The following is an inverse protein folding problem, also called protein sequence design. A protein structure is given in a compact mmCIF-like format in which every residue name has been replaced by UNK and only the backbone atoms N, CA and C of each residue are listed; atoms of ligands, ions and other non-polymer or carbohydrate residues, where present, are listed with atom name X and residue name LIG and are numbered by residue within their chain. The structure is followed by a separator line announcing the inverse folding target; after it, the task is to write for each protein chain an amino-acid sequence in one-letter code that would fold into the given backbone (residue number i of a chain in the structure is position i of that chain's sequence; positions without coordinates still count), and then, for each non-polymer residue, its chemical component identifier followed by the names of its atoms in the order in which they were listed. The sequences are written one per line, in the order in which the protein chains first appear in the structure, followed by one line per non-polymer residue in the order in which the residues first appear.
data_IF_629531656491
#
_entry.id   IF_629531656491
#
_cell.length_a   1.000
_cell.length_b   1.000
_cell.length_c   1.000
_cell.angle_alpha   90.00
_cell.angle_beta   90.00
_cell.angle_gamma   90.00
#
_symmetry.space_group_name_H-M   'P 1'
#
loop_
_entity.id
_entity.type
_entity.pdbx_description
1 polymer ?
#
# COMPACT_ATOMS: atom_id res chain seq x y z
N UNK A 1 -57.58 34.54 -50.13
CA UNK A 1 -56.76 34.57 -51.62
C UNK A 1 -55.83 33.95 -51.44
N UNK A 2 -55.47 32.55 -52.07
CA UNK A 2 -56.08 32.35 -53.48
C UNK A 2 -54.50 32.11 -54.06
N UNK A 3 -54.25 31.28 -55.15
CA UNK A 3 -54.47 30.00 -55.83
C UNK A 3 -53.49 28.98 -55.78
N UNK A 4 -53.82 27.78 -55.90
CA UNK A 4 -54.29 26.71 -57.05
C UNK A 4 -52.90 26.72 -58.38
N UNK A 5 -52.21 25.82 -58.38
CA UNK A 5 -52.60 24.82 -59.97
C UNK A 5 -51.24 24.02 -59.92
N UNK A 6 -51.37 22.93 -60.44
CA UNK A 6 -51.37 21.64 -61.24
C UNK A 6 -49.81 21.46 -61.86
N UNK A 7 -49.84 20.67 -61.93
CA UNK A 7 -49.79 18.97 -62.06
C UNK A 7 -49.15 18.45 -63.26
N UNK A 8 -48.16 17.63 -63.50
CA UNK A 8 -48.50 16.36 -64.72
C UNK A 8 -47.60 15.61 -64.53
N UNK A 9 -48.06 13.97 -64.83
CA UNK A 9 -47.97 12.73 -64.98
C UNK A 9 -47.03 12.65 -65.62
N UNK A 10 -45.75 11.89 -65.87
CA UNK A 10 -45.37 11.14 -66.42
C UNK A 10 -44.74 9.75 -66.12
N UNK A 11 -45.22 8.92 -66.80
CA UNK A 11 -44.99 7.37 -66.62
C UNK A 11 -43.92 6.78 -67.14
N UNK A 12 -42.61 6.76 -66.82
CA UNK A 12 -41.54 5.98 -67.35
C UNK A 12 -41.47 4.25 -67.44
N UNK A 13 -41.45 3.50 -67.44
CA UNK A 13 -41.68 2.13 -67.17
C UNK A 13 -39.80 2.20 -67.84
N UNK A 14 -38.99 1.69 -66.71
CA UNK A 14 -37.39 0.80 -67.56
C UNK A 14 -37.05 -0.60 -66.34
N UNK A 15 -37.49 -1.46 -67.12
CA UNK A 15 -36.55 -3.01 -66.27
C UNK A 15 -35.26 -2.37 -65.65
N UNK A 16 -34.62 -2.58 -64.71
CA UNK A 16 -33.05 -2.71 -64.16
C UNK A 16 -33.16 -4.93 -64.06
N UNK A 17 -31.88 -5.28 -64.13
CA UNK A 17 -30.98 -6.02 -63.92
C UNK A 17 -30.86 -6.01 -62.08
N UNK A 18 -30.74 -6.79 -61.70
CA UNK A 18 -30.69 -7.25 -60.24
C UNK A 18 -28.93 -7.50 -60.27
N UNK A 19 -28.51 -6.48 -59.22
CA UNK A 19 -26.99 -6.66 -58.70
C UNK A 19 -27.14 -6.83 -57.21
N UNK A 20 -27.06 -8.19 -56.73
CA UNK A 20 -27.10 -8.15 -55.23
C UNK A 20 -26.01 -7.94 -54.64
N UNK A 21 -26.71 -6.65 -53.75
CA UNK A 21 -25.23 -6.43 -52.43
C UNK A 21 -25.31 -7.22 -51.58
N UNK A 22 -24.29 -8.05 -51.38
CA UNK A 22 -23.94 -8.79 -50.26
C UNK A 22 -23.32 -7.57 -48.88
N UNK A 23 -24.37 -6.98 -48.18
CA UNK A 23 -24.37 -6.63 -46.79
C UNK A 23 -23.43 -7.29 -45.92
N UNK A 24 -22.33 -7.45 -46.04
CA UNK A 24 -21.71 -8.02 -44.77
C UNK A 24 -21.67 -7.45 -43.73
N UNK A 25 -22.23 -7.99 -43.04
CA UNK A 25 -22.54 -7.72 -41.50
C UNK A 25 -21.39 -7.59 -40.54
N UNK A 26 -20.70 -6.96 -40.72
CA UNK A 26 -19.24 -6.90 -40.24
C UNK A 26 -19.82 -7.10 -38.64
N UNK A 27 -20.77 -7.85 -37.89
CA UNK A 27 -20.54 -7.95 -36.64
C UNK A 27 -19.21 -8.12 -35.75
N UNK A 28 -19.26 -6.82 -35.17
CA UNK A 28 -17.94 -6.84 -33.70
C UNK A 28 -18.23 -7.30 -32.92
N UNK A 29 -17.86 -8.58 -32.75
CA UNK A 29 -17.93 -9.53 -32.11
C UNK A 29 -16.80 -9.21 -30.76
N UNK A 30 -17.11 -8.39 -30.09
CA UNK A 30 -16.54 -8.07 -28.74
C UNK A 30 -17.47 -8.92 -27.39
N UNK A 31 -17.08 -10.35 -27.74
CA UNK A 31 -17.62 -11.17 -26.41
C UNK A 31 -15.92 -12.05 -26.28
N UNK A 32 -15.94 -11.27 -25.08
CA UNK A 32 -14.66 -12.11 -24.44
C UNK A 32 -15.30 -14.03 -23.90
N UNK A 33 -14.45 -14.69 -24.78
CA UNK A 33 -14.38 -16.09 -24.77
C UNK A 33 -14.42 -16.60 -23.14
N UNK A 34 -15.00 -17.73 -22.86
CA UNK A 34 -14.70 -18.02 -21.49
C UNK A 34 -13.08 -18.91 -21.05
N UNK A 35 -12.42 -18.46 -22.36
CA UNK A 35 -11.27 -19.23 -22.32
C UNK A 35 -10.74 -17.55 -21.79
N UNK A 36 -10.29 -16.84 -21.93
CA UNK A 36 -9.60 -14.93 -21.90
C UNK A 36 -9.98 -14.56 -20.40
N UNK A 37 -10.73 -15.10 -19.55
CA UNK A 37 -10.73 -14.88 -18.01
C UNK A 37 -10.07 -15.33 -17.21
N UNK A 38 -9.23 -14.50 -16.69
CA UNK A 38 -7.88 -15.06 -15.77
C UNK A 38 -8.34 -14.89 -14.05
N UNK A 39 -8.92 -15.98 -13.74
CA UNK A 39 -9.93 -16.18 -12.15
C UNK A 39 -8.55 -16.35 -11.27
N UNK A 40 -8.36 -15.19 -10.82
CA UNK A 40 -6.79 -14.93 -9.90
C UNK A 40 -7.40 -15.19 -8.60
N UNK A 41 -6.61 -15.53 -7.35
CA UNK A 41 -6.76 -15.59 -5.91
C UNK A 41 -6.04 -14.02 -5.82
N UNK A 42 -6.33 -12.95 -5.03
CA UNK A 42 -5.50 -11.72 -3.99
C UNK A 42 -5.64 -11.86 -2.20
N UNK A 43 -4.42 -12.55 -1.93
CA UNK A 43 -4.43 -12.80 -0.89
C UNK A 43 -3.83 -11.74 0.53
N UNK A 44 -4.24 -11.31 1.28
CA UNK A 44 -3.63 -10.16 1.82
C UNK A 44 -3.43 -10.45 3.73
N UNK A 45 -2.37 -9.62 3.67
CA UNK A 45 -1.83 -9.55 5.45
C UNK A 45 -2.89 -8.60 6.14
N UNK A 46 -4.05 -8.35 5.70
CA UNK A 46 -4.70 -7.35 6.42
C UNK A 46 -6.08 -8.15 6.73
N UNK A 47 -6.91 -7.77 7.71
CA UNK A 47 -8.07 -8.22 8.06
C UNK A 47 -9.24 -8.14 7.25
N UNK A 48 -10.31 -8.61 6.57
CA UNK A 48 -10.93 -8.29 5.42
C UNK A 48 -12.02 -6.66 5.72
N UNK A 49 -11.79 -5.82 5.12
CA UNK A 49 -13.38 -4.83 5.39
C UNK A 49 -12.13 -3.97 6.15
N UNK A 50 -11.57 -3.92 6.13
CA UNK A 50 -10.81 -2.93 7.35
C UNK A 50 -10.57 -1.82 6.89
N UNK A 51 -10.77 -1.03 6.82
CA UNK A 51 -10.71 1.01 6.08
C UNK A 51 -9.26 1.20 5.78
N UNK A 52 -8.87 1.23 4.72
CA UNK A 52 -7.62 1.35 3.84
C UNK A 52 -7.05 0.40 3.42
N UNK A 53 -6.31 -0.05 4.66
CA UNK A 53 -5.97 -1.47 4.41
C UNK A 53 -6.67 -2.71 3.73
N UNK A 54 -7.40 -3.15 4.08
CA UNK A 54 -8.70 -4.43 3.75
C UNK A 54 -8.74 -3.93 2.68
N UNK A 55 -9.81 -2.88 2.25
CA UNK A 55 -10.40 -2.51 1.22
C UNK A 55 -9.96 -2.05 0.16
N UNK A 56 -8.75 -1.64 0.32
CA UNK A 56 -8.27 -1.11 -1.10
C UNK A 56 -7.84 -2.37 -2.20
N UNK A 57 -7.07 -3.52 -1.21
CA UNK A 57 -7.26 -5.26 -2.37
C UNK A 57 -8.96 -5.37 -2.81
N UNK A 58 -9.53 -5.29 -2.44
CA UNK A 58 -11.01 -5.25 -2.73
C UNK A 58 -11.42 -3.88 -4.18
N UNK A 59 -10.82 -2.46 -3.95
CA UNK A 59 -10.81 -1.23 -5.02
C UNK A 59 -9.96 -2.23 -6.02
N UNK A 60 -8.70 -2.15 -5.82
CA UNK A 60 -8.05 -3.18 -6.79
C UNK A 60 -9.06 -4.30 -7.73
N UNK A 61 -8.98 -4.90 -7.57
CA UNK A 61 -9.87 -5.88 -7.84
C UNK A 61 -10.76 -5.24 -8.68
N UNK A 62 -11.55 -4.97 -8.12
CA UNK A 62 -12.94 -4.45 -8.88
C UNK A 62 -12.38 -3.11 -10.04
N UNK A 63 -11.26 -2.26 -9.62
CA UNK A 63 -10.97 -1.68 -10.72
C UNK A 63 -10.36 -2.57 -11.87
N UNK A 64 -9.46 -3.76 -11.89
CA UNK A 64 -9.16 -4.35 -12.72
C UNK A 64 -10.04 -5.11 -13.65
N UNK A 65 -11.06 -5.30 -12.81
CA UNK A 65 -12.16 -6.14 -13.37
C UNK A 65 -12.75 -5.20 -14.41
N UNK A 66 -13.16 -3.80 -13.79
CA UNK A 66 -13.55 -3.00 -14.61
C UNK A 66 -12.72 -2.64 -16.04
N UNK A 67 -11.59 -2.21 -16.00
CA UNK A 67 -10.49 -1.98 -16.85
C UNK A 67 -10.37 -2.76 -17.74
N UNK A 68 -10.14 -4.49 -17.77
CA UNK A 68 -10.28 -5.47 -18.45
C UNK A 68 -11.64 -5.70 -19.38
N UNK A 69 -12.63 -5.41 -18.70
CA UNK A 69 -13.97 -5.59 -19.06
C UNK A 69 -14.29 -7.10 -18.51
N UNK A 70 -13.75 -7.46 -17.51
CA UNK A 70 -13.92 -8.56 -16.77
C UNK A 70 -13.21 -9.94 -17.02
N UNK A 71 -12.00 -9.66 -18.13
CA UNK A 71 -11.24 -10.40 -18.38
C UNK A 71 -10.06 -10.83 -17.17
N UNK A 72 -9.54 -10.12 -16.25
CA UNK A 72 -9.14 -10.24 -15.02
C UNK A 72 -10.54 -10.12 -14.08
N UNK A 73 -10.92 -11.60 -13.26
CA UNK A 73 -12.06 -11.88 -12.34
C UNK A 73 -10.85 -12.41 -11.21
N UNK A 74 -10.76 -11.37 -9.41
CA UNK A 74 -10.02 -11.55 -9.00
C UNK A 74 -10.68 -11.87 -7.67
N UNK A 75 -10.48 -12.80 -6.72
CA UNK A 75 -11.13 -12.97 -5.76
C UNK A 75 -10.21 -12.73 -4.29
N UNK A 76 -10.60 -11.64 -3.87
CA UNK A 76 -9.62 -11.10 -2.46
C UNK A 76 -10.29 -11.82 -1.22
N UNK A 77 -8.97 -12.76 -0.12
CA UNK A 77 -8.88 -13.16 0.47
C UNK A 77 -8.37 -12.40 1.66
N UNK A 78 -8.70 -12.29 2.94
CA UNK A 78 -8.17 -11.18 4.07
C UNK A 78 -7.53 -12.54 4.55
N UNK A 79 -7.04 -11.96 5.53
CA UNK A 79 -5.61 -12.44 6.71
C UNK A 79 -6.70 -13.97 7.25
N UNK A 80 -5.72 -14.44 7.01
CA UNK A 80 -6.34 -16.17 7.71
C UNK A 80 -7.66 -16.72 7.01
N UNK A 81 -8.27 -16.63 5.85
CA UNK A 81 -8.88 -16.85 4.94
C UNK A 81 -8.49 -18.23 4.40
N UNK A 82 -7.33 -17.80 3.61
CA UNK A 82 -6.96 -19.14 3.12
C UNK A 82 -5.47 -19.28 3.39
N UNK A 83 -4.22 -18.18 4.27
CA UNK A 83 -3.25 -18.09 4.86
C UNK A 83 -3.14 -16.97 5.75
N UNK A 84 -2.30 -17.56 7.33
CA UNK A 84 -2.11 -16.58 7.78
C UNK A 84 -1.22 -15.47 7.55
N UNK A 85 -1.30 -13.78 7.80
CA UNK A 85 -1.32 -12.99 7.14
C UNK A 85 0.80 -13.15 7.21
N UNK A 86 1.61 -13.74 7.51
CA UNK A 86 2.81 -13.79 7.50
C UNK A 86 3.38 -14.98 6.49
N UNK A 87 2.31 -15.58 5.66
CA UNK A 87 2.16 -16.27 4.63
C UNK A 87 2.37 -16.05 3.47
N UNK A 88 1.76 -15.21 3.16
CA UNK A 88 0.77 -14.53 1.98
C UNK A 88 2.78 -14.42 1.16
N UNK A 89 3.59 -14.27 1.07
CA UNK A 89 4.68 -13.86 0.40
C UNK A 89 5.66 -15.32 0.21
N UNK A 90 5.21 -16.25 1.00
CA UNK A 90 5.67 -17.82 0.07
C UNK A 90 4.31 -18.29 -0.25
N UNK A 91 3.34 -18.26 0.09
CA UNK A 91 2.03 -18.29 -1.01
C UNK A 91 2.16 -18.03 -2.32
N UNK A 92 2.50 -16.30 -2.77
CA UNK A 92 2.29 -15.74 -3.94
C UNK A 92 3.85 -16.51 -4.66
N UNK A 93 5.07 -16.60 -3.83
CA UNK A 93 6.40 -16.76 -4.66
C UNK A 93 6.21 -18.27 -5.02
N UNK A 94 5.33 -19.34 -4.40
CA UNK A 94 4.86 -20.60 -4.58
C UNK A 94 3.96 -20.89 -5.85
N UNK A 95 3.01 -20.23 -6.04
CA UNK A 95 2.00 -19.52 -7.30
C UNK A 95 0.65 -20.52 -6.71
N UNK A 96 0.59 -20.44 -4.71
CA UNK A 96 -0.27 -20.94 -4.54
C UNK A 96 -1.75 -19.86 -4.67
N UNK A 97 -0.90 -19.12 -4.62
CA UNK A 97 -2.16 -17.60 -4.85
C UNK A 97 -1.43 -17.04 -6.09
N UNK A 98 -2.03 -15.96 -6.92
CA UNK A 98 -1.46 -15.48 -8.18
C UNK A 98 -1.38 -14.12 -7.85
N UNK A 99 -1.54 -13.34 -6.64
CA UNK A 99 -1.31 -12.13 -6.57
C UNK A 99 -1.44 -11.74 -4.60
N UNK A 100 -0.80 -10.86 -3.81
CA UNK A 100 -0.54 -10.75 -2.60
C UNK A 100 -0.70 -9.15 -2.01
N UNK A 101 -1.34 -8.81 -1.31
CA UNK A 101 -1.33 -7.57 -1.37
C UNK A 101 -0.70 -7.88 0.67
N UNK A 102 0.25 -6.56 0.91
CA UNK A 102 0.86 -6.17 1.84
C UNK A 102 1.95 -5.31 2.58
N UNK A 103 2.98 -5.45 3.04
CA UNK A 103 4.30 -4.57 3.33
C UNK A 103 5.11 -5.19 3.49
N UNK A 104 6.50 -4.83 2.43
CA UNK A 104 7.56 -5.48 2.34
C UNK A 104 8.50 -5.37 3.64
N UNK A 105 7.94 -4.91 4.56
CA UNK A 105 8.68 -4.46 6.12
C UNK A 105 8.37 -6.30 6.66
N UNK A 106 7.53 -6.74 6.39
CA UNK A 106 7.21 -8.46 6.76
C UNK A 106 8.07 -9.40 6.73
N UNK A 107 8.87 -9.07 5.15
CA UNK A 107 10.06 -10.07 5.00
C UNK A 107 11.09 -9.43 5.20
N UNK A 108 11.50 -9.17 6.18
CA UNK A 108 13.01 -8.80 6.40
C UNK A 108 13.69 -9.82 7.07
N UNK A 109 13.09 -11.05 7.25
CA UNK A 109 13.50 -12.75 7.53
C UNK A 109 13.78 -13.11 5.93
N UNK A 110 13.65 -12.94 4.83
CA UNK A 110 14.15 -12.95 3.71
C UNK A 110 15.08 -12.09 2.84
N UNK A 111 15.25 -11.16 2.82
CA UNK A 111 16.06 -10.25 2.44
C UNK A 111 16.18 -9.02 3.54
N UNK A 112 17.26 -8.66 4.46
CA UNK A 112 17.31 -7.43 5.37
C UNK A 112 17.09 -6.37 5.18
N UNK A 113 16.89 -5.96 3.70
CA UNK A 113 16.75 -4.63 2.84
C UNK A 113 15.42 -4.76 2.43
N UNK A 114 14.59 -6.06 2.65
CA UNK A 114 12.85 -5.39 1.99
C UNK A 114 12.05 -4.26 2.87
N UNK A 115 12.33 -4.33 4.00
CA UNK A 115 11.65 -2.63 4.72
C UNK A 115 12.05 -1.80 3.96
N UNK A 116 13.02 -1.55 3.10
CA UNK A 116 13.21 0.23 2.64
C UNK A 116 12.37 0.24 1.47
N UNK A 117 11.72 -0.91 0.80
CA UNK A 117 10.51 -0.82 -0.18
C UNK A 117 9.24 -0.53 0.46
N UNK A 118 9.05 -0.57 1.66
CA UNK A 118 8.06 -0.02 2.54
C UNK A 118 8.30 1.18 3.27
N UNK A 119 9.09 1.11 4.14
CA UNK A 119 9.37 2.51 5.31
C UNK A 119 10.65 2.33 5.76
N UNK A 120 11.39 3.79 6.18
CA UNK A 120 12.50 3.54 6.62
C UNK A 120 12.08 4.82 8.04
N UNK A 121 12.30 4.26 9.03
CA UNK A 121 12.14 5.08 10.14
C UNK A 121 13.13 6.49 10.07
N UNK A 122 12.67 7.63 10.40
CA UNK A 122 12.77 8.67 9.89
C UNK A 122 13.36 9.03 8.32
N UNK A 123 13.00 8.50 7.35
CA UNK A 123 13.23 8.55 6.28
C UNK A 123 12.32 9.40 5.15
N UNK A 124 12.16 9.00 3.90
CA UNK A 124 10.93 9.42 2.99
C UNK A 124 9.69 9.18 3.23
N UNK A 125 8.97 10.44 3.21
CA UNK A 125 7.14 10.54 3.55
C UNK A 125 7.04 9.94 1.82
N UNK A 126 5.29 9.86 2.33
CA UNK A 126 4.36 8.97 0.92
C UNK A 126 4.69 9.77 -0.30
N UNK A 127 5.14 11.44 -0.50
CA UNK A 127 5.59 11.39 -1.52
C UNK A 127 6.69 11.30 -2.21
N UNK A 128 7.70 11.56 -1.26
CA UNK A 128 9.16 11.24 -1.41
C UNK A 128 9.04 9.61 -1.65
N UNK A 129 8.33 9.11 -0.97
CA UNK A 129 8.67 7.45 -1.70
C UNK A 129 8.41 7.00 -3.08
N UNK A 130 6.97 7.70 -3.23
CA UNK A 130 6.28 7.54 -4.73
C UNK A 130 7.70 8.20 -5.71
N UNK A 131 8.12 9.74 -5.37
CA UNK A 131 8.80 9.87 -6.26
C UNK A 131 10.36 9.23 -6.48
N UNK A 132 11.01 8.47 -5.85
CA UNK A 132 12.36 7.69 -5.27
C UNK A 132 11.82 5.79 -6.44
N UNK A 133 10.47 5.43 -6.06
CA UNK A 133 10.36 4.54 -6.89
C UNK A 133 9.94 4.66 -8.17
N UNK A 134 9.24 5.64 -8.46
CA UNK A 134 8.84 5.77 -10.04
C UNK A 134 9.94 6.51 -10.62
N UNK A 135 10.57 7.01 -10.02
CA UNK A 135 11.47 7.95 -10.74
C UNK A 135 12.91 8.09 -10.18
N UNK A 136 13.17 7.99 -9.26
CA UNK A 136 14.91 7.30 -8.69
C UNK A 136 15.31 5.78 -8.76
N UNK A 137 14.65 5.16 -9.91
CA UNK A 137 15.30 3.52 -10.08
C UNK A 137 14.98 2.96 -9.01
N UNK A 138 13.89 3.17 -7.73
CA UNK A 138 13.23 2.37 -6.75
C UNK A 138 12.45 1.09 -7.10
N UNK A 139 11.61 1.26 -8.33
CA UNK A 139 10.99 0.24 -8.45
C UNK A 139 11.82 -1.18 -9.37
N UNK A 140 12.82 -0.91 -9.96
CA UNK A 140 13.64 -1.38 -10.77
C UNK A 140 14.83 -2.09 -9.62
N UNK A 141 15.26 -1.86 -8.49
CA UNK A 141 15.79 -2.18 -7.30
C UNK A 141 14.83 -3.57 -6.94
N UNK A 142 13.70 -2.94 -6.67
CA UNK A 142 12.22 -3.56 -5.78
C UNK A 142 12.86 -5.18 -6.58
N UNK A 143 12.42 -5.44 -7.85
CA UNK A 143 11.97 -5.84 -8.74
C UNK A 143 12.96 -6.90 -8.77
N UNK A 144 14.22 -6.04 -9.33
CA UNK A 144 15.65 -7.34 -9.25
C UNK A 144 15.64 -7.68 -7.85
N UNK A 145 15.34 -7.56 -6.64
CA UNK A 145 15.28 -8.08 -5.46
C UNK A 145 14.16 -9.31 -5.77
N UNK A 146 12.65 -8.86 -5.87
CA UNK A 146 11.90 -9.40 -5.40
C UNK A 146 11.88 -10.45 -6.51
N UNK A 147 12.88 -10.54 -7.77
CA UNK A 147 12.77 -11.69 -8.92
C UNK A 147 13.59 -13.28 -8.40
N UNK A 148 14.36 -13.13 -7.26
CA UNK A 148 14.80 -14.18 -6.46
C UNK A 148 14.10 -14.81 -5.89
N UNK A 149 12.84 -14.19 -5.80
CA UNK A 149 11.39 -15.15 -4.79
C UNK A 149 11.04 -15.29 -6.14
N UNK A 150 10.60 -15.14 -7.58
CA UNK A 150 9.62 -15.44 -8.34
C UNK A 150 8.32 -14.36 -8.12
N UNK A 151 8.95 -13.48 -7.68
CA UNK A 151 7.97 -12.14 -7.22
C UNK A 151 8.38 -11.01 -8.37
N UNK A 152 6.91 -10.03 -8.84
CA UNK A 152 7.07 -9.16 -9.52
C UNK A 152 5.88 -8.05 -8.06
N UNK A 153 6.69 -6.90 -7.98
CA UNK A 153 6.24 -6.27 -6.91
C UNK A 153 5.49 -5.02 -7.40
N UNK A 154 4.77 -4.24 -7.38
CA UNK A 154 4.14 -2.95 -7.36
C UNK A 154 3.51 -2.03 -6.25
N UNK A 155 4.23 -0.68 -6.33
CA UNK A 155 3.34 -0.02 -5.19
C UNK A 155 1.41 0.08 -5.28
N UNK A 156 1.02 -0.32 -4.17
CA UNK A 156 -0.28 -0.48 -4.12
C UNK A 156 -0.75 0.23 -3.03
N UNK A 157 -0.28 0.88 -2.27
CA UNK A 157 -0.88 1.77 -1.02
C UNK A 157 0.04 2.76 -0.47
N UNK A 158 -0.38 3.53 0.51
CA UNK A 158 0.45 4.05 1.07
C UNK A 158 -0.85 4.93 2.13
N UNK A 159 0.33 4.84 3.78
CA UNK A 159 -0.97 5.59 4.72
C UNK A 159 -0.42 6.90 5.10
N UNK A 160 0.69 7.53 4.52
CA UNK A 160 1.04 8.44 5.16
C UNK A 160 1.66 8.64 5.93
N UNK A 161 2.32 10.12 6.76
CA UNK A 161 2.49 9.62 8.24
C UNK A 161 1.85 9.07 9.40
N UNK A 162 2.82 7.96 9.52
CA UNK A 162 1.99 7.16 10.74
C UNK A 162 1.77 8.18 12.31
N UNK A 163 0.89 7.51 13.31
CA UNK A 163 1.27 7.74 14.73
C UNK A 163 2.20 7.13 15.53
N UNK A 164 3.03 7.36 16.24
CA UNK A 164 4.04 6.34 16.94
C UNK A 164 3.23 5.65 17.70
N UNK A 165 1.70 5.61 18.34
CA UNK A 165 1.44 4.22 18.47
C UNK A 165 1.00 4.18 19.74
N UNK A 166 -0.09 3.58 20.68
CA UNK A 166 -0.88 3.47 20.90
C UNK A 166 0.28 2.89 22.52
N UNK A 167 -0.20 3.22 23.86
CA UNK A 167 0.50 2.64 24.65
C UNK A 167 -0.09 3.02 26.52
N UNK A 168 -0.46 1.69 27.16
CA UNK A 168 -0.58 1.41 28.20
C UNK A 168 0.17 1.99 29.42
N UNK A 169 1.34 2.61 29.08
CA UNK A 169 2.53 2.91 30.22
C UNK A 169 2.91 4.39 29.62
N UNK A 170 3.10 5.40 30.06
CA UNK A 170 3.23 6.47 29.87
C UNK A 170 4.71 6.74 29.37
N UNK A 171 4.89 7.33 28.15
CA UNK A 171 6.77 7.33 28.46
C UNK A 171 7.07 8.89 28.54
N UNK A 172 8.09 9.39 29.82
CA UNK A 172 8.53 10.69 30.15
C UNK A 172 10.20 10.77 29.41
N UNK A 173 10.54 9.89 29.26
CA UNK A 173 11.98 9.35 28.45
C UNK A 173 12.81 8.11 28.33
N UNK A 174 13.83 8.29 27.43
CA UNK A 174 14.03 6.79 27.29
C UNK A 174 14.25 5.78 28.29
N UNK A 175 14.31 6.08 30.16
CA UNK A 175 14.39 5.47 30.64
C UNK A 175 13.16 4.15 30.80
N UNK A 176 11.86 4.61 30.07
CA UNK A 176 10.74 4.13 29.98
C UNK A 176 10.47 3.26 28.75
N UNK A 177 11.60 3.54 27.88
CA UNK A 177 11.78 2.39 26.80
C UNK A 177 12.28 0.91 27.13
N UNK A 178 13.07 0.86 28.43
CA UNK A 178 13.98 -0.41 28.78
C UNK A 178 12.75 -1.00 29.12
N UNK A 179 12.64 -2.65 28.34
CA UNK A 179 12.11 -3.42 28.58
C UNK A 179 10.66 -2.89 28.43
N UNK A 180 10.26 -2.55 27.27
CA UNK A 180 8.85 -1.73 26.84
C UNK A 180 8.83 -3.10 25.80
N UNK A 181 7.73 -3.83 25.88
CA UNK A 181 6.86 -4.66 24.91
C UNK A 181 6.08 -4.12 23.88
N UNK A 182 6.71 -3.89 22.83
CA UNK A 182 6.10 -3.22 21.45
C UNK A 182 5.74 -3.81 20.47
N UNK A 183 4.53 -3.96 19.86
CA UNK A 183 4.46 -4.29 18.51
C UNK A 183 4.72 -3.47 17.72
N UNK A 184 5.83 -3.94 17.02
CA UNK A 184 6.54 -2.63 16.03
C UNK A 184 7.02 -3.91 14.97
N UNK A 185 7.09 -3.38 13.74
CA UNK A 185 7.78 -4.62 12.53
C UNK A 185 8.87 -3.91 11.90
N UNK A 186 9.80 -4.46 11.42
CA UNK A 186 10.88 -3.64 10.04
C UNK A 186 11.55 -3.38 11.19
N UNK A 187 12.23 -2.42 10.54
CA UNK A 187 13.36 -1.27 10.93
C UNK A 187 13.21 -1.16 12.64
N UNK A 188 11.94 0.18 12.41
CA UNK A 188 11.04 0.28 13.86
C UNK A 188 11.65 -0.81 15.33
N UNK A 189 11.20 -2.19 14.72
CA UNK A 189 11.50 -2.96 15.65
C UNK A 189 12.80 -3.17 16.24
N UNK A 190 13.69 -3.26 15.13
CA UNK A 190 15.33 -3.09 15.13
C UNK A 190 15.97 -1.74 16.35
N UNK A 191 14.89 -0.60 15.70
CA UNK A 191 15.63 0.43 16.62
C UNK A 191 14.78 0.24 18.15
N UNK A 192 13.76 -0.17 18.32
CA UNK A 192 13.24 -0.37 19.48
C UNK A 192 14.37 -1.25 20.37
N UNK A 193 14.69 -2.50 20.04
CA UNK A 193 15.29 -3.25 20.55
C UNK A 193 16.57 -2.46 21.10
N UNK A 194 17.17 -2.29 20.04
CA UNK A 194 18.67 -1.53 20.68
C UNK A 194 18.63 -0.48 21.54
N UNK A 195 17.73 0.32 21.54
CA UNK A 195 17.27 1.60 22.76
C UNK A 195 16.81 0.41 24.02
N UNK A 196 16.72 -0.81 24.36
CA UNK A 196 16.39 -1.43 25.15
C UNK A 196 15.07 -2.13 25.63
N UNK A 197 13.98 -1.75 24.81
CA UNK A 197 12.76 -2.02 24.30
C UNK A 197 12.63 -3.66 23.80
N UNK A 198 11.45 -4.44 24.00
CA UNK A 198 11.45 -5.93 23.24
C UNK A 198 10.47 -5.88 22.38
N UNK A 199 10.80 -5.68 20.68
CA UNK A 199 9.68 -5.64 19.93
C UNK A 199 9.07 -7.38 19.27
N UNK A 200 7.29 -7.04 19.27
CA UNK A 200 7.21 -7.96 18.92
C UNK A 200 6.30 -7.86 17.93
N UNK A 201 6.20 -9.28 16.79
CA UNK A 201 6.02 -9.30 15.44
C UNK A 201 4.42 -10.25 16.23
N UNK A 202 3.33 -9.45 15.59
CA UNK A 202 2.06 -9.96 15.71
C UNK A 202 0.90 -9.57 14.09
N UNK A 203 0.89 -10.05 13.34
CA UNK A 203 -0.30 -9.79 12.77
C UNK A 203 -1.43 -8.60 13.54
N UNK A 204 -2.38 -8.20 12.40
CA UNK A 204 -3.27 -7.16 12.49
C UNK A 204 -4.00 -7.26 13.36
N UNK A 205 -4.77 -9.07 13.16
CA UNK A 205 -5.70 -9.34 13.84
C UNK A 205 -5.46 -9.67 15.54
N UNK A 206 -4.48 -9.96 15.71
CA UNK A 206 -4.25 -10.20 17.11
C UNK A 206 -3.65 -8.84 17.96
N UNK A 207 -3.50 -8.04 17.43
CA UNK A 207 -2.76 -6.52 18.44
C UNK A 207 -4.18 -6.72 19.11
N UNK A 208 -5.34 -6.26 18.96
CA UNK A 208 -6.28 -5.85 20.08
C UNK A 208 -5.99 -6.51 21.22
N UNK A 209 -6.32 -7.90 21.02
CA UNK A 209 -6.06 -8.81 22.14
C UNK A 209 -4.86 -9.01 22.77
N UNK A 210 -4.08 -8.85 22.05
CA UNK A 210 -2.19 -9.09 22.38
C UNK A 210 -1.95 -7.18 23.66
N UNK A 211 -2.77 -6.46 23.38
CA UNK A 211 -2.55 -5.28 23.97
C UNK A 211 -4.11 -5.54 25.11
N UNK A 212 -4.86 -5.34 25.07
CA UNK A 212 -5.98 -6.19 26.30
C UNK A 212 -5.39 -6.67 27.24
N UNK A 213 -4.42 -8.13 26.86
CA UNK A 213 -4.05 -9.16 28.06
C UNK A 213 -2.86 -8.83 28.73
N UNK A 214 -2.30 -7.37 27.68
CA UNK A 214 -0.69 -6.98 28.74
C UNK A 214 0.33 -8.18 28.15
N UNK A 215 -0.03 -8.87 27.15
CA UNK A 215 1.22 -9.25 26.40
C UNK A 215 2.51 -8.74 25.72
N UNK A 216 1.68 -7.58 25.49
CA UNK A 216 2.08 -6.24 24.84
C UNK A 216 2.03 -5.21 25.85
N UNK A 217 2.98 -4.11 26.04
CA UNK A 217 3.04 -2.55 26.44
C UNK A 217 2.38 -1.95 25.87
N UNK A 218 2.44 -1.85 24.59
CA UNK A 218 2.64 -1.10 23.68
C UNK A 218 1.97 -1.44 21.65
N UNK A 219 1.84 -1.03 21.24
CA UNK A 219 1.94 -1.10 19.76
C UNK A 219 1.61 0.27 18.53
N UNK A 220 2.08 0.09 17.46
CA UNK A 220 1.94 1.07 16.44
C UNK A 220 1.29 0.88 15.69
N UNK A 221 0.05 0.81 14.79
CA UNK A 221 -0.52 0.52 13.77
C UNK A 221 -0.55 1.02 12.00
N UNK A 222 -1.62 2.33 12.16
CA UNK A 222 -1.30 2.96 11.17
C UNK A 222 -1.20 4.79 11.69
N UNK A 223 -2.80 5.00 12.08
CA UNK A 223 -3.19 6.45 12.23
C UNK A 223 -4.63 6.48 12.61
N UNK A 224 -5.32 7.68 13.29
CA UNK A 224 -6.95 7.81 13.87
C UNK A 224 -7.73 7.11 13.16
N UNK A 225 -7.60 7.08 11.91
CA UNK A 225 -8.58 6.14 10.81
C UNK A 225 -8.31 4.69 10.78
N UNK A 226 -7.48 4.00 10.77
CA UNK A 226 -7.64 2.36 11.11
C UNK A 226 -7.50 2.22 12.44
N UNK A 227 -7.13 3.18 13.47
CA UNK A 227 -6.65 2.76 14.75
C UNK A 227 -8.07 2.81 15.65
N UNK A 228 -9.26 3.78 15.25
CA UNK A 228 -10.49 4.13 15.84
C UNK A 228 -11.35 3.21 15.19
N UNK A 229 -11.16 2.26 14.06
CA UNK A 229 -11.89 1.02 13.46
C UNK A 229 -11.35 -0.44 14.35
N UNK A 230 -10.05 -0.48 14.72
CA UNK A 230 -9.61 -1.43 15.69
C UNK A 230 -10.09 -1.50 17.17
N UNK A 231 -10.36 0.13 17.35
CA UNK A 231 -10.79 0.52 19.00
C UNK A 231 -9.71 0.25 19.84
N UNK A 232 -8.60 0.69 19.23
CA UNK A 232 -7.40 0.90 20.25
C UNK A 232 -7.53 1.34 21.26
N UNK A 233 -8.14 2.54 21.60
CA UNK A 233 -8.45 3.68 22.41
C UNK A 233 -9.40 2.88 23.28
N UNK A 234 -9.75 1.64 23.38
CA UNK A 234 -10.65 1.03 24.36
C UNK A 234 -9.70 -0.25 25.22
N UNK A 235 -8.42 -0.37 24.92
CA UNK A 235 -7.23 -1.03 25.65
C UNK A 235 -6.37 -0.19 25.46
N UNK A 236 -5.77 1.05 25.41
CA UNK A 236 -4.92 1.68 25.52
C UNK A 236 -4.90 3.34 25.64
N UNK A 237 -4.33 3.51 26.84
CA UNK A 237 -4.62 5.05 27.31
C UNK A 237 -3.73 6.17 26.06
N UNK A 238 -2.61 6.20 26.18
CA UNK A 238 -1.60 7.24 26.07
C UNK A 238 -1.30 6.73 23.92
N UNK A 239 -1.66 8.27 23.25
CA UNK A 239 -1.35 8.13 22.09
C UNK A 239 -0.48 8.76 21.29
N UNK A 240 0.50 8.19 21.21
CA UNK A 240 1.80 8.80 20.86
C UNK A 240 2.02 9.70 19.45
N UNK A 241 2.68 10.42 19.35
CA UNK A 241 3.23 10.87 17.80
C UNK A 241 4.92 11.68 17.98
N UNK A 242 5.13 11.93 17.03
CA UNK A 242 5.29 11.66 15.20
C UNK A 242 5.36 10.27 15.40
N UNK A 243 5.05 9.55 13.94
CA UNK A 243 5.37 8.13 13.91
C UNK A 243 6.70 8.28 13.23
N UNK A 244 7.37 8.03 13.80
CA UNK A 244 9.12 8.51 13.67
C UNK A 244 9.56 7.35 12.72
N UNK A 245 8.88 6.13 12.70
CA UNK A 245 9.22 4.26 12.74
C UNK A 245 8.69 4.29 10.65
N UNK A 246 7.29 4.78 10.71
CA UNK A 246 6.85 4.67 9.07
C UNK A 246 6.40 6.72 8.92
N UNK A 247 7.10 7.23 8.62
CA UNK A 247 6.82 8.25 7.83
C UNK A 247 6.11 8.70 6.19
N UNK A 248 5.97 7.29 5.94
CA UNK A 248 4.86 6.91 4.48
C UNK A 248 4.87 5.61 3.89
N UNK A 249 4.50 4.62 4.47
CA UNK A 249 4.86 3.58 3.95
C UNK A 249 4.06 2.67 2.91
N UNK A 250 4.64 2.55 2.08
CA UNK A 250 4.28 2.07 0.10
C UNK A 250 3.63 0.64 0.60
N UNK A 251 2.58 0.33 0.69
CA UNK A 251 2.01 -0.96 0.38
C UNK A 251 2.34 -1.57 -0.34
N UNK A 252 2.67 -3.14 -0.56
CA UNK A 252 2.72 -3.53 -2.41
C UNK A 252 1.85 -4.85 -2.27
N UNK A 253 1.53 -4.52 -3.93
CA UNK A 253 1.13 -5.90 -4.29
C UNK A 253 2.21 -6.37 -5.20
N UNK A 254 2.00 -7.97 -4.97
CA UNK A 254 3.28 -8.88 -5.13
C UNK A 254 2.34 -9.94 -6.33
N UNK A 255 3.00 -10.18 -7.16
CA UNK A 255 2.09 -11.01 -8.28
C UNK A 255 3.29 -12.54 -8.37
N UNK A 256 3.01 -13.73 -8.40
CA UNK A 256 3.59 -14.54 -8.81
C UNK A 256 4.23 -14.40 -10.59
N UNK A 257 5.32 -14.41 -10.57
CA UNK A 257 6.17 -13.80 -11.64
C UNK A 257 5.66 -14.92 -12.94
N UNK A 258 5.03 -16.17 -12.71
CA UNK A 258 5.01 -17.14 -14.11
C UNK A 258 3.13 -16.76 -14.64
N UNK A 259 3.07 -16.32 -13.50
CA UNK A 259 1.09 -15.67 -13.34
C UNK A 259 1.62 -14.38 -14.22
N UNK A 260 2.21 -13.80 -13.85
CA UNK A 260 2.22 -12.20 -14.56
C UNK A 260 2.43 -12.54 -15.87
N UNK A 261 3.63 -13.21 -16.26
CA UNK A 261 4.18 -13.23 -17.40
C UNK A 261 3.01 -13.59 -18.22
N UNK A 262 2.50 -14.61 -17.95
CA UNK A 262 1.41 -15.31 -18.71
C UNK A 262 0.35 -14.47 -19.25
N UNK A 263 0.34 -13.64 -18.24
CA UNK A 263 -1.06 -12.62 -19.51
C UNK A 263 -0.54 -11.81 -20.45
N UNK A 264 -1.68 -11.14 -21.50
CA UNK A 264 -1.53 -10.40 -22.37
C UNK A 264 -1.01 -9.24 -22.35
N UNK A 265 -0.11 -8.40 -22.86
CA UNK A 265 0.45 -7.11 -22.79
C UNK A 265 -0.55 -6.16 -21.79
N UNK A 266 -1.69 -5.77 -22.72
CA UNK A 266 -2.47 -5.44 -22.21
C UNK A 266 -2.95 -5.02 -20.51
N UNK A 267 -3.34 -6.69 -20.02
CA UNK A 267 -3.67 -6.87 -18.81
C UNK A 267 -2.31 -6.44 -18.14
N UNK A 268 -1.30 -6.92 -18.27
CA UNK A 268 -0.15 -6.35 -17.37
C UNK A 268 0.02 -4.96 -17.09
N UNK A 269 0.00 -3.79 -18.00
CA UNK A 269 0.04 -2.68 -18.35
C UNK A 269 -1.62 -1.91 -17.31
N UNK A 270 -2.39 -2.61 -17.40
CA UNK A 270 -3.82 -2.38 -16.12
C UNK A 270 -3.57 -2.59 -15.06
N UNK A 271 -2.94 -3.77 -14.67
CA UNK A 271 -2.23 -3.93 -13.44
C UNK A 271 -1.65 -2.60 -12.86
N UNK A 272 -0.64 -2.56 -13.35
CA UNK A 272 0.61 -1.66 -13.33
C UNK A 272 -0.17 0.03 -13.33
N UNK A 273 -1.26 0.28 -14.11
CA UNK A 273 -2.02 1.45 -13.61
C UNK A 273 -2.77 1.55 -12.59
N UNK A 274 -3.62 0.39 -12.38
CA UNK A 274 -4.15 0.21 -10.95
C UNK A 274 -3.85 0.37 -10.00
N UNK A 275 -2.38 -0.85 -9.54
CA UNK A 275 -1.91 -0.54 -8.71
C UNK A 275 -1.18 0.85 -8.42
N UNK A 276 -1.16 1.99 -9.14
CA UNK A 276 -0.60 3.32 -9.02
C UNK A 276 -1.61 4.30 -8.65
N UNK A 277 -2.69 4.08 -9.14
CA UNK A 277 -4.26 4.47 -9.00
C UNK A 277 -4.45 3.95 -7.44
N UNK A 278 -4.45 3.14 -7.16
CA UNK A 278 -4.59 2.39 -5.53
C UNK A 278 -3.80 3.08 -4.64
N UNK A 279 -2.35 3.71 -4.90
CA UNK A 279 -2.01 3.90 -4.32
C UNK A 279 -2.02 5.64 -3.80
N UNK A 280 -2.56 5.90 -5.01
CA UNK A 280 -2.75 7.44 -4.68
C UNK A 280 -4.30 7.52 -4.15
N UNK A 281 -5.23 6.31 -4.25
CA UNK A 281 -6.63 6.29 -3.74
C UNK A 281 -6.42 6.44 -2.31
N UNK A 282 -5.74 5.31 -1.89
CA UNK A 282 -5.40 5.10 0.10
C UNK A 282 -4.65 5.97 0.45
N UNK A 283 -3.61 6.79 -0.02
CA UNK A 283 -3.04 7.95 0.64
C UNK A 283 -4.29 9.08 0.56
N UNK A 284 -5.13 9.15 -0.16
CA UNK A 284 -6.17 10.51 -0.18
C UNK A 284 -7.18 10.26 0.91
N UNK A 285 -7.58 8.94 1.16
CA UNK A 285 -8.15 8.02 2.23
C UNK A 285 -7.57 8.39 3.58
N UNK A 286 -6.30 8.11 3.73
CA UNK A 286 -5.70 8.40 4.88
C UNK A 286 -5.78 9.91 5.16
N UNK A 287 -5.24 10.45 4.36
CA UNK A 287 -5.22 12.30 4.31
C UNK A 287 -6.89 12.49 4.75
N UNK A 288 -8.07 12.23 4.12
CA UNK A 288 -9.44 12.31 4.25
C UNK A 288 -9.83 12.74 5.66
N UNK A 289 -9.43 11.08 6.14
CA UNK A 289 -10.16 10.67 7.49
C UNK A 289 -9.28 10.89 8.31
N UNK A 290 -8.07 10.51 8.51
CA UNK A 290 -7.39 10.24 10.02
C UNK A 290 -8.23 12.01 10.51
N UNK A 291 -7.94 13.25 10.48
CA UNK A 291 -8.47 14.07 10.90
C UNK A 291 -9.73 14.00 11.71
N UNK A 292 -10.44 13.64 10.93
CA UNK A 292 -12.07 13.61 12.04
C UNK A 292 -11.98 12.21 12.82
N UNK A 293 -11.10 11.38 12.38
CA UNK A 293 -11.01 9.85 13.53
C UNK A 293 -10.60 10.63 14.65
N UNK A 294 -9.42 11.99 14.51
CA UNK A 294 -8.71 11.74 15.73
C UNK A 294 -9.70 12.42 16.35
N UNK A 295 -10.41 13.36 15.81
CA UNK A 295 -11.29 14.59 16.55
C UNK A 295 -11.92 13.55 17.73
N UNK A 296 -12.98 12.70 16.65
CA UNK A 296 -13.49 11.42 17.41
C UNK A 296 -12.95 10.59 18.75
N UNK A 297 -11.49 10.40 17.90
CA UNK A 297 -10.73 10.19 19.22
C UNK A 297 -10.48 10.57 20.70
N UNK A 298 -10.53 11.87 20.72
CA UNK A 298 -9.88 12.70 21.46
C UNK A 298 -10.89 13.38 21.94
N UNK A 299 -12.14 13.62 21.51
CA UNK A 299 -13.51 14.31 22.05
C UNK A 299 -14.73 13.47 22.83
N UNK A 300 -14.46 12.04 22.45
CA UNK A 300 -15.99 11.40 22.33
C UNK A 300 -14.93 9.93 23.18
N UNK A 301 -13.95 9.89 23.17
CA UNK A 301 -13.32 8.91 23.66
C UNK A 301 -11.83 9.31 24.96
N UNK A 302 -11.90 10.50 24.93
CA UNK A 302 -10.96 10.97 25.09
C UNK A 302 -9.59 10.48 25.84
N UNK A 303 -9.57 10.04 24.77
CA UNK A 303 -7.28 10.11 23.74
C UNK A 303 -6.63 10.90 24.13
N UNK A 304 -5.79 10.97 25.22
CA UNK A 304 -4.62 11.55 25.80
C UNK A 304 -3.35 11.31 24.30
N UNK A 305 -3.45 12.55 24.03
CA UNK A 305 -2.37 12.96 22.79
C UNK A 305 -1.21 13.19 23.80
N UNK A 306 0.10 12.42 22.88
CA UNK A 306 1.38 12.38 23.88
C UNK A 306 2.77 12.94 22.63
N UNK A 307 3.01 14.55 22.67
CA UNK A 307 4.63 13.94 22.31
C UNK A 307 5.56 12.97 22.50
N UNK A 308 6.55 12.30 21.84
CA UNK A 308 7.15 11.65 22.24
C UNK A 308 8.34 12.23 22.91
N UNK A 309 8.90 12.31 24.01
CA UNK A 309 9.93 12.85 24.42
C UNK A 309 11.20 13.03 23.37
N UNK A 310 11.88 14.37 23.32
CA UNK A 310 12.60 14.66 22.52
C UNK A 310 14.02 13.64 22.40
N UNK A 311 14.49 13.29 23.94
CA UNK A 311 15.51 12.10 24.08
C UNK A 311 15.07 10.96 23.53
N UNK A 312 14.15 10.40 23.38
CA UNK A 312 13.83 9.31 23.05
C UNK A 312 14.04 9.32 21.36
N UNK A 313 13.40 10.66 20.87
CA UNK A 313 13.31 10.87 19.26
C UNK A 313 14.58 10.75 18.98
N UNK A 314 15.54 11.76 19.69
CA UNK A 314 17.12 11.81 19.15
C UNK A 314 17.54 9.84 18.96
N UNK A 315 17.70 9.90 20.11
CA UNK A 315 18.55 8.32 20.44
C UNK A 315 17.49 7.33 19.22
N UNK A 316 16.11 7.35 19.04
CA UNK A 316 15.64 6.35 17.94
C UNK A 316 16.51 7.05 16.77
N UNK A 317 16.13 7.93 16.31
CA UNK A 317 16.98 8.58 14.80
C UNK A 317 18.29 7.95 14.49
N UNK A 318 19.37 8.47 15.92
CA UNK A 318 20.79 7.71 15.61
C UNK A 318 20.66 6.14 15.95
N UNK A 319 20.10 5.58 16.36
CA UNK A 319 19.53 4.08 16.33
C UNK A 319 18.94 3.67 14.73
N UNK A 320 18.06 4.58 13.84
CA UNK A 320 17.84 4.11 12.67
C UNK A 320 18.68 4.17 11.48
N UNK A 321 19.45 5.30 11.98
CA UNK A 321 20.86 5.26 10.95
C UNK A 321 21.81 4.34 10.73
N UNK A 322 22.31 3.30 12.11
CA UNK A 322 22.83 1.98 12.63
C UNK A 322 22.21 0.98 11.81
N UNK A 323 21.04 1.43 11.96
CA UNK A 323 20.07 -0.21 11.97
C UNK A 323 20.29 -0.55 10.05
N UNK A 324 19.94 0.48 9.26
CA UNK A 324 19.53 0.72 7.93
C UNK A 324 20.80 0.26 7.25
N UNK A 325 21.59 0.79 8.05
CA UNK A 325 23.51 0.56 6.89
C UNK A 325 23.41 -0.61 7.30
N UNK A 326 23.28 -1.29 8.48
CA UNK A 326 23.91 -2.36 9.10
C UNK A 326 22.98 -3.75 7.62
N UNK A 327 21.27 -3.57 7.42
CA UNK A 327 20.90 -4.27 6.65
C UNK A 327 21.05 -4.11 5.34
N UNK A 328 21.82 -3.09 4.90
CA UNK A 328 22.84 -2.96 3.65
C UNK A 328 24.23 -3.87 3.50
N UNK A 329 24.56 -4.26 4.41
CA UNK A 329 25.86 -5.37 4.37
C UNK A 329 25.12 -6.12 3.86
N UNK A 330 24.03 -6.72 3.57
CA UNK A 330 23.87 -8.15 3.06
C UNK A 330 24.43 -8.69 2.25
N UNK A 331 24.39 -8.11 1.33
CA UNK A 331 25.05 -8.23 -0.57
C UNK A 331 25.33 -6.66 -1.15
N UNK A 332 25.52 -7.34 -2.55
CA UNK A 332 26.02 -5.45 -3.19
C UNK A 332 24.50 -5.35 -3.91
N UNK A 333 23.73 -6.02 -3.97
CA UNK A 333 22.17 -5.62 -3.88
C UNK A 333 21.60 -4.79 -3.01
N UNK A 334 21.96 -5.33 -1.82
CA UNK A 334 21.36 -4.59 -0.60
C UNK A 334 22.22 -3.15 -0.26
N UNK A 335 23.09 -3.07 -1.04
CA UNK A 335 23.86 -1.85 -0.84
C UNK A 335 23.41 -0.83 -2.25
N UNK A 336 23.00 -1.69 -3.16
CA UNK A 336 22.91 -0.88 -3.97
C UNK A 336 21.54 -0.18 -3.30
N UNK A 337 20.77 -0.90 -3.14
CA UNK A 337 19.55 -0.49 -2.48
C UNK A 337 19.51 0.73 -2.12
N UNK A 338 20.36 0.48 -0.74
CA UNK A 338 20.51 1.32 0.40
C UNK A 338 21.08 3.11 -0.38
N UNK A 339 22.02 2.42 -0.97
CA UNK A 339 23.21 3.98 -2.06
C UNK A 339 21.96 4.55 -2.62
N UNK A 340 21.46 3.94 -3.61
CA UNK A 340 19.85 4.83 -3.95
C UNK A 340 18.69 5.34 -3.52
N UNK A 341 18.56 4.87 -2.24
CA UNK A 341 17.12 5.66 -1.20
C UNK A 341 18.22 6.65 -0.85
N UNK A 342 19.15 6.22 0.12
CA UNK A 342 19.90 7.26 0.49
C UNK A 342 20.58 8.87 -0.08
N UNK A 343 20.65 8.29 -1.67
CA UNK A 343 21.05 9.48 -2.26
C UNK A 343 19.43 10.17 -2.83
N UNK A 344 18.89 9.77 -3.00
CA UNK A 344 17.66 10.48 -3.03
C UNK A 344 16.92 10.99 -1.78
N UNK A 345 17.07 10.93 -0.86
CA UNK A 345 16.59 10.80 0.22
C UNK A 345 17.69 12.00 0.31
N UNK A 346 18.61 12.53 0.64
CA UNK A 346 19.62 13.66 0.32
C UNK A 346 18.79 14.86 -0.77
N UNK A 347 18.66 14.70 -1.98
CA UNK A 347 18.84 15.53 -2.67
C UNK A 347 17.19 16.05 -2.59
N UNK A 348 15.82 15.25 -2.74
CA UNK A 348 14.62 15.32 -1.93
C UNK A 348 14.99 16.76 -1.12
N UNK A 349 15.70 15.99 0.32
CA UNK A 349 15.66 17.29 1.14
C UNK A 349 15.78 18.80 1.04
N UNK A 350 16.72 18.45 0.12
CA UNK A 350 17.19 20.41 0.15
C UNK A 350 15.97 20.88 -0.74
N UNK A 351 15.21 20.43 -1.76
CA UNK A 351 14.29 20.96 -2.07
C UNK A 351 12.50 20.91 -1.79
N UNK A 352 13.05 20.15 -0.78
CA UNK A 352 11.41 19.90 0.58
C UNK A 352 11.26 21.14 1.82
N UNK A 353 12.44 21.77 1.72
CA UNK A 353 12.94 21.95 3.18
C UNK A 353 12.83 23.31 2.57
N UNK A 354 12.89 24.23 1.38
CA UNK A 354 12.22 25.19 0.57
C UNK A 354 10.97 25.42 0.22
N UNK A 355 10.19 24.48 0.21
CA UNK A 355 9.16 23.76 -0.75
C UNK A 355 7.91 23.59 0.25
N UNK A 356 7.74 22.31 0.65
CA UNK A 356 7.17 21.82 1.38
C UNK A 356 6.77 22.15 2.90
N UNK A 357 8.15 22.09 3.66
CA UNK A 357 8.34 22.34 4.91
C UNK A 357 8.02 23.95 5.41
N UNK A 358 8.64 24.71 3.84
CA UNK A 358 8.40 26.06 4.38
C UNK A 358 7.41 26.89 4.20
N UNK A 359 6.21 25.93 3.10
CA UNK A 359 5.08 26.03 3.34
C UNK A 359 3.97 25.91 4.22
N UNK A 360 4.27 24.45 4.83
CA UNK A 360 3.31 24.01 5.68
C UNK A 360 3.71 24.86 7.12
N UNK A 361 4.55 25.34 7.38
CA UNK A 361 5.21 26.24 8.63
C UNK A 361 4.69 27.59 8.45
N UNK A 362 4.17 28.19 6.92
CA UNK A 362 3.45 29.51 7.00
C UNK A 362 2.44 29.71 6.90
N UNK A 363 1.36 28.58 6.71
CA UNK A 363 -0.02 28.57 6.81
C UNK A 363 -0.99 28.46 7.87
#
# INVERSE_FOLDING_TARGET
MGKLLRGFFFFGLVLTMGCGDSQENTRVAGGTTESDIYKWKLITTWPKNLPGLGAAPERLAEKLRQMSNGRLDIKVYGSGELVGAFEVFDSVSQGAAEMGHGAAYYWVGKAAVTPMFATVPFGMNAQEMNGWLHYGGGIELWRELYARFNLVPFAAGNSGVQMAGWFNKEIRSLKDIKGLKMRIPGFGGEVLQRAGGIPVSLPGSEVYTALQTGVIDATEWVGPYNDLAFALHTVAKYYYYPGWHEPGPTLELILNREAYESLPRDLQVMIEVASRAINDDMLSEFTARNNASLETLVTEHGVELRPLPSDVVQKFRSLAQEVVKEAAKEDELSQRIYSSYMSFLEDVRGYHAISEQAYLNAR
#
